data_IF_100651779624
#
_entry.id   IF_100651779624
#
_cell.length_a   1.000
_cell.length_b   1.000
_cell.length_c   1.000
_cell.angle_alpha   90.00
_cell.angle_beta   90.00
_cell.angle_gamma   90.00
#
_symmetry.space_group_name_H-M   'P 1'
#
loop_
_entity.id
_entity.type
_entity.pdbx_description
1 polymer ?
#
# COMPACT_ATOMS: atom_id res chain seq x y z
N UNK A 1 -18.03 2.19 -0.82
CA UNK A 1 -17.42 1.13 -2.14
C UNK A 1 -16.58 2.71 -2.92
N UNK A 2 -17.38 3.76 -3.72
CA UNK A 2 -16.51 4.94 -4.56
C UNK A 2 -15.04 5.29 -4.20
N UNK A 3 -14.73 5.24 -2.69
CA UNK A 3 -13.53 5.85 -2.23
C UNK A 3 -12.26 4.49 -2.40
N UNK A 4 -12.72 3.31 -2.18
CA UNK A 4 -11.71 2.69 -1.81
C UNK A 4 -11.42 1.96 -3.52
N UNK A 5 -12.13 1.61 -4.22
CA UNK A 5 -11.76 2.33 -5.95
C UNK A 5 -10.88 3.43 -6.40
N UNK A 6 -11.39 4.44 -5.92
CA UNK A 6 -10.34 5.52 -6.22
C UNK A 6 -8.99 5.68 -5.52
N UNK A 7 -8.65 4.76 -4.22
CA UNK A 7 -7.28 4.48 -4.21
C UNK A 7 -6.88 3.71 -4.51
N UNK A 8 -7.40 2.16 -4.92
CA UNK A 8 -6.76 1.55 -5.59
C UNK A 8 -6.41 1.91 -7.19
N UNK A 9 -7.21 2.37 -7.57
CA UNK A 9 -7.30 3.56 -8.91
C UNK A 9 -5.81 4.10 -9.20
N UNK A 10 -5.85 5.06 -8.01
CA UNK A 10 -4.67 5.82 -7.66
C UNK A 10 -3.13 5.36 -7.48
N UNK A 11 -2.67 4.08 -6.87
CA UNK A 11 -1.99 2.91 -6.40
C UNK A 11 -1.77 2.55 -7.82
N UNK A 12 -2.45 1.98 -9.16
CA UNK A 12 -2.14 1.32 -10.09
C UNK A 12 -2.27 2.26 -10.85
N UNK A 13 -2.60 3.39 -11.79
CA UNK A 13 -1.83 4.32 -12.29
C UNK A 13 -0.62 4.54 -12.10
N UNK A 14 -0.11 4.81 -11.31
CA UNK A 14 1.21 5.71 -10.49
C UNK A 14 2.13 4.61 -10.46
N UNK A 15 2.44 3.11 -9.94
CA UNK A 15 2.89 2.64 -9.16
C UNK A 15 2.91 1.32 -9.53
N UNK A 16 2.11 0.84 -10.28
CA UNK A 16 1.98 -0.56 -10.47
C UNK A 16 3.17 -1.39 -11.23
N UNK A 17 3.83 -0.79 -12.31
CA UNK A 17 5.25 -1.11 -12.60
C UNK A 17 6.38 -1.43 -11.47
N UNK A 18 6.30 -0.33 -10.34
CA UNK A 18 6.95 -0.32 -9.28
C UNK A 18 6.51 -0.99 -8.02
N UNK A 19 5.73 -1.99 -8.06
CA UNK A 19 5.44 -2.56 -7.41
C UNK A 19 5.31 -4.24 -7.42
N UNK A 20 5.57 -4.52 -8.93
CA UNK A 20 5.68 -5.69 -9.08
C UNK A 20 7.31 -6.10 -9.21
N UNK A 21 7.89 -4.63 -9.45
CA UNK A 21 9.54 -4.92 -9.80
C UNK A 21 9.80 -3.78 -8.78
N UNK A 22 10.05 -4.13 -7.45
CA UNK A 22 10.37 -2.62 -6.71
C UNK A 22 11.92 -2.68 -6.59
N UNK A 23 12.19 -1.12 -6.65
CA UNK A 23 13.62 -0.23 -6.66
C UNK A 23 13.72 0.01 -5.47
N UNK A 24 12.97 -0.08 -3.95
CA UNK A 24 12.49 0.56 -2.53
C UNK A 24 13.64 -0.69 -2.01
N UNK A 25 14.25 -0.24 -1.00
CA UNK A 25 14.79 -1.03 0.03
C UNK A 25 13.86 -1.63 1.02
N UNK A 26 13.68 -2.46 1.60
CA UNK A 26 12.62 -3.11 2.68
C UNK A 26 12.81 -1.70 3.77
N UNK A 27 11.45 -1.82 4.38
CA UNK A 27 10.95 -0.65 5.30
C UNK A 27 10.66 1.14 4.79
N UNK A 28 10.86 1.17 3.12
CA UNK A 28 10.74 2.78 2.65
C UNK A 28 9.84 2.56 1.75
N UNK A 29 8.68 3.58 1.40
CA UNK A 29 7.33 3.66 0.86
C UNK A 29 7.99 3.39 -0.54
N UNK A 30 7.34 2.35 -0.85
CA UNK A 30 7.08 2.21 -2.52
C UNK A 30 6.27 3.20 -3.15
N UNK A 31 5.12 3.30 -2.41
CA UNK A 31 3.99 4.16 -2.67
C UNK A 31 3.30 5.01 -1.62
N UNK A 32 3.04 6.57 -1.88
CA UNK A 32 3.14 7.17 -2.85
C UNK A 32 4.77 7.69 -2.77
N UNK A 33 4.88 8.12 -3.29
CA UNK A 33 6.52 9.14 -3.40
C UNK A 33 6.47 10.61 -3.18
N UNK A 34 5.26 11.41 -3.49
CA UNK A 34 5.62 12.66 -3.58
C UNK A 34 4.46 13.47 -1.79
N UNK A 35 5.35 14.59 -1.32
CA UNK A 35 4.82 14.73 -0.63
C UNK A 35 2.99 14.98 -0.57
N UNK A 36 2.62 15.82 -1.73
CA UNK A 36 1.78 16.41 -2.14
C UNK A 36 0.63 14.85 -2.32
N UNK A 37 0.87 13.87 -2.72
CA UNK A 37 -0.15 12.52 -2.45
C UNK A 37 0.34 11.71 -0.99
N UNK A 38 1.30 12.60 -0.68
CA UNK A 38 1.60 12.01 1.04
C UNK A 38 0.20 12.48 1.85
N UNK A 39 0.24 13.51 1.75
CA UNK A 39 -1.09 14.39 2.40
C UNK A 39 -2.28 14.35 1.75
N UNK A 40 -2.46 13.54 0.48
CA UNK A 40 -3.74 13.87 -0.16
C UNK A 40 -4.61 12.20 0.43
N UNK A 41 -4.09 11.31 -0.04
CA UNK A 41 -4.22 9.72 0.05
C UNK A 41 -3.91 9.40 1.73
N UNK A 42 -2.78 10.13 2.28
CA UNK A 42 -2.93 9.96 4.10
C UNK A 42 -2.40 8.48 4.44
N UNK A 43 -2.42 7.34 3.37
CA UNK A 43 -1.61 6.09 3.39
C UNK A 43 -0.20 6.05 2.94
N UNK A 44 0.97 4.83 3.11
CA UNK A 44 2.01 5.00 2.31
C UNK A 44 1.64 2.96 2.00
N UNK A 45 2.08 2.74 1.42
CA UNK A 45 2.70 1.17 0.96
C UNK A 45 4.15 1.02 1.47
N UNK A 46 4.79 0.66 2.35
CA UNK A 46 6.16 0.77 2.42
C UNK A 46 6.29 -0.85 2.52
N UNK A 47 7.15 -1.28 1.61
CA UNK A 47 8.01 -2.52 0.93
C UNK A 47 8.43 -3.38 2.07
N UNK A 48 7.77 -4.45 2.18
CA UNK A 48 8.51 -5.42 3.68
C UNK A 48 9.24 -6.62 3.02
N UNK A 49 9.55 -6.96 1.71
CA UNK A 49 10.51 -8.04 0.99
C UNK A 49 9.68 -8.67 0.03
N UNK A 50 10.04 -10.30 0.08
CA UNK A 50 9.79 -11.18 -0.82
C UNK A 50 9.21 -12.38 -0.21
N UNK A 51 8.14 -12.48 -0.55
CA UNK A 51 7.06 -14.17 0.50
C UNK A 51 6.58 -14.27 -0.66
N UNK A 52 6.73 -16.08 -0.17
CA UNK A 52 6.28 -17.21 -1.03
C UNK A 52 4.81 -17.40 -0.27
N UNK A 53 3.73 -17.45 -1.37
CA UNK A 53 2.69 -18.12 -1.07
C UNK A 53 2.41 -19.19 -2.05
N UNK A 54 2.19 -20.42 -1.54
CA UNK A 54 1.58 -21.50 -2.46
C UNK A 54 2.17 -21.49 -3.67
N UNK A 55 4.14 -21.43 -3.44
CA UNK A 55 5.03 -21.29 -4.52
C UNK A 55 5.38 -20.61 -5.38
N UNK A 56 4.34 -19.49 -5.00
CA UNK A 56 4.20 -18.04 -5.89
C UNK A 56 5.29 -16.93 -5.14
N UNK A 57 6.33 -16.41 -5.44
CA UNK A 57 7.08 -15.74 -5.05
C UNK A 57 5.93 -14.11 -5.08
N UNK A 58 5.56 -13.06 -4.04
CA UNK A 58 5.08 -11.68 -3.83
C UNK A 58 5.89 -10.80 -3.33
N UNK A 59 6.10 -9.98 -3.92
CA UNK A 59 6.20 -8.67 -2.71
C UNK A 59 5.08 -8.52 -1.62
N UNK A 60 5.73 -8.28 -0.48
CA UNK A 60 4.89 -7.62 0.29
C UNK A 60 5.54 -6.12 0.57
N UNK A 61 3.81 -6.10 0.67
CA UNK A 61 4.16 -3.63 0.90
C UNK A 61 2.67 -3.94 2.47
N UNK A 62 3.13 -2.90 3.37
CA UNK A 62 2.37 -2.55 4.22
C UNK A 62 1.62 -1.69 4.28
N UNK A 63 0.47 -2.01 4.30
CA UNK A 63 -0.56 -0.44 4.05
C UNK A 63 -0.41 0.16 5.66
N UNK A 64 0.60 1.37 5.67
CA UNK A 64 0.56 2.35 6.97
C UNK A 64 0.14 3.67 6.73
N UNK A 65 -0.58 4.48 8.16
CA UNK A 65 -1.13 5.23 7.67
C UNK A 65 0.03 6.68 7.54
N UNK A 66 0.31 7.50 6.93
CA UNK A 66 1.04 8.69 6.98
C UNK A 66 1.37 9.38 8.00
N UNK A 67 2.31 10.20 8.82
CA UNK A 67 2.80 11.09 9.58
C UNK A 67 1.89 12.25 9.53
N UNK A 68 1.90 13.19 8.61
CA UNK A 68 1.40 14.36 8.25
C UNK A 68 0.21 14.29 8.34
N UNK A 69 -0.19 15.24 7.34
CA UNK A 69 -1.93 15.44 7.94
C UNK A 69 -2.93 14.36 7.03
N UNK A 70 -3.51 13.97 7.97
CA UNK A 70 -4.72 12.64 7.19
C UNK A 70 -5.47 12.79 7.69
N UNK A 71 -6.67 12.20 7.62
CA UNK A 71 -8.26 12.62 7.69
C UNK A 71 -8.10 12.24 9.75
N UNK A 72 -9.01 13.46 10.13
CA UNK A 72 -9.26 12.85 11.48
C UNK A 72 -9.65 10.78 11.75
N UNK A 73 -10.40 10.09 10.73
CA UNK A 73 -11.12 8.93 11.07
C UNK A 73 -9.13 7.92 11.13
N UNK A 74 -8.37 8.64 10.14
CA UNK A 74 -6.81 7.77 9.90
C UNK A 74 -6.40 8.02 11.26
N UNK A 75 -6.46 9.37 11.49
CA UNK A 75 -5.73 9.48 12.69
C UNK A 75 -5.69 9.02 14.18
N UNK A 76 -7.61 9.18 14.29
CA UNK A 76 -7.75 8.46 15.12
C UNK A 76 -7.49 7.04 15.34
N UNK A 77 -7.47 6.47 14.34
CA UNK A 77 -7.21 5.12 14.21
C UNK A 77 -5.47 4.99 14.35
N UNK A 78 -4.98 5.60 13.90
CA UNK A 78 -3.63 5.62 13.60
C UNK A 78 -3.20 5.30 15.67
N UNK A 79 -3.64 6.65 15.94
CA UNK A 79 -3.29 6.78 17.69
C UNK A 79 -3.98 5.62 18.75
N UNK A 80 -4.96 4.92 18.03
CA UNK A 80 -5.31 3.58 19.01
C UNK A 80 -4.54 2.31 18.28
N UNK A 81 -3.91 2.11 17.57
CA UNK A 81 -3.22 1.34 17.03
C UNK A 81 -1.86 1.28 16.73
N UNK A 82 -1.42 1.54 17.81
CA UNK A 82 0.39 1.97 17.70
C UNK A 82 0.93 3.33 16.48
N UNK A 83 0.35 4.08 16.15
CA UNK A 83 1.40 4.90 15.24
C UNK A 83 1.26 4.98 14.22
N UNK A 84 2.91 5.33 13.78
CA UNK A 84 2.74 5.95 12.10
C UNK A 84 3.61 4.67 11.84
N UNK A 85 3.33 3.22 12.50
CA UNK A 85 4.23 2.70 11.82
C UNK A 85 3.00 0.89 12.15
N UNK A 86 2.11 1.78 12.63
CA UNK A 86 0.89 0.51 12.34
C UNK A 86 0.55 -0.10 11.42
N UNK A 87 0.50 -1.27 10.77
CA UNK A 87 -0.16 -1.89 9.78
C UNK A 87 -1.56 -2.31 9.78
N UNK A 88 -2.30 -1.39 9.01
CA UNK A 88 -3.48 -1.58 8.44
C UNK A 88 -3.67 -2.68 8.08
N UNK A 89 -2.83 -3.08 6.74
CA UNK A 89 -3.25 -4.30 6.28
C UNK A 89 -1.71 -5.11 5.37
N UNK A 90 -1.48 -5.82 5.12
CA UNK A 90 -0.65 -6.71 4.11
C UNK A 90 -1.01 -6.44 2.84
N UNK A 91 -0.50 -6.05 2.01
CA UNK A 91 -0.59 -6.40 0.10
C UNK A 91 0.34 -7.23 -0.67
N UNK A 92 0.28 -8.17 -0.98
CA UNK A 92 0.76 -9.18 -1.63
C UNK A 92 0.56 -9.05 -3.06
N UNK A 93 1.40 -8.23 -3.74
CA UNK A 93 1.55 -8.43 -5.10
C UNK A 93 2.46 -9.49 -5.83
N UNK A 94 1.88 -10.19 -7.05
CA UNK A 94 3.11 -10.80 -7.33
C UNK A 94 4.26 -10.77 -8.01
N UNK A 95 5.42 -10.97 -7.78
CA UNK A 95 6.58 -10.42 -8.52
C UNK A 95 6.62 -10.89 -9.93
N UNK A 96 6.81 -9.96 -10.77
CA UNK A 96 6.92 -9.70 -12.51
C UNK A 96 5.51 -9.63 -12.69
N UNK A 97 4.40 -9.79 -11.84
CA UNK A 97 3.32 -9.47 -12.05
C UNK A 97 2.62 -8.72 -13.73
N UNK A 98 1.32 -8.35 -13.35
CA UNK A 98 0.97 -7.20 -14.24
C UNK A 98 0.28 -6.67 -13.44
N UNK A 99 -0.35 -5.26 -14.54
CA UNK A 99 -0.90 -4.01 -13.79
C UNK A 99 -2.29 -5.10 -13.21
N UNK A 100 -3.04 -5.62 -14.08
CA UNK A 100 -4.25 -6.50 -13.04
C UNK A 100 -4.04 -7.24 -11.99
N UNK A 101 -2.73 -7.73 -11.61
CA UNK A 101 -2.33 -8.49 -10.73
C UNK A 101 -2.30 -7.35 -9.69
N UNK A 102 -1.66 -6.04 -9.75
CA UNK A 102 -1.79 -5.31 -8.59
C UNK A 102 -3.26 -4.46 -8.19
N UNK A 103 -3.76 -4.46 -9.22
CA UNK A 103 -5.57 -3.98 -8.99
C UNK A 103 -5.81 -5.06 -8.09
N UNK A 104 -5.88 -6.41 -8.31
CA UNK A 104 -6.53 -7.27 -7.74
C UNK A 104 -6.01 -7.85 -6.26
N UNK A 105 -4.76 -7.29 -6.11
CA UNK A 105 -4.11 -7.81 -4.71
C UNK A 105 -4.61 -6.38 -4.04
N UNK A 106 -4.57 -5.14 -4.71
CA UNK A 106 -5.06 -3.52 -3.75
C UNK A 106 -6.44 -3.78 -3.53
N UNK A 107 -7.23 -4.12 -4.12
CA UNK A 107 -8.36 -3.97 -4.25
C UNK A 107 -8.78 -4.86 -3.36
N UNK A 108 -8.50 -6.70 -3.18
CA UNK A 108 -8.74 -7.25 -2.30
C UNK A 108 -8.36 -6.65 -0.87
N UNK A 109 -7.51 -5.94 -0.55
CA UNK A 109 -6.36 -5.89 0.89
C UNK A 109 -6.99 -4.52 1.31
N UNK A 110 -7.61 -3.59 0.57
CA UNK A 110 -7.98 -2.49 0.63
C UNK A 110 -9.39 -2.78 1.39
N UNK A 111 -10.30 -3.75 0.83
CA UNK A 111 -11.92 -4.15 1.51
C UNK A 111 -11.28 -5.24 2.38
N UNK A 112 -10.44 -5.68 2.47
CA UNK A 112 -10.36 -6.08 3.85
C UNK A 112 -10.01 -5.41 5.03
N UNK A 113 -9.28 -4.34 4.89
CA UNK A 113 -9.28 -3.61 5.74
C UNK A 113 -10.25 -2.50 6.49
#
# INVERSE_FOLDING_TARGET
MKRLSKLTDAVVKSAWKKLVDPTVGRGKTAWPKSQADLLKYGIRLDYDGVVTVDGVEHHKYQRQPNAGKISSSLREWREKNGGTHAVITSVLIKKGGTEKDVEEAVSKAFKEA
#
